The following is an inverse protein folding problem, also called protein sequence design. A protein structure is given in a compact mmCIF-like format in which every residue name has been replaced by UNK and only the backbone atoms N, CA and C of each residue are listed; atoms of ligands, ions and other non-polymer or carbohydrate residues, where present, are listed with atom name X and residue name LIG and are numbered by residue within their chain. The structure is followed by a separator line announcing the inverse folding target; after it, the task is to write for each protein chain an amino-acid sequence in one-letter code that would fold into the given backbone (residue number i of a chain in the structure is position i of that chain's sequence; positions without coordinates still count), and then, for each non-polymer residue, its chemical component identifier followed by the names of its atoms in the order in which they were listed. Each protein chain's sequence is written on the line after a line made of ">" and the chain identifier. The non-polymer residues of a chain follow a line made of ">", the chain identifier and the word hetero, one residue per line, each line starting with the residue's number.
data_IF_637533395300
#
_entry.id   IF_637533395300
#
_cell.length_a   1.000
_cell.length_b   1.000
_cell.length_c   1.000
_cell.angle_alpha   90.00
_cell.angle_beta   90.00
_cell.angle_gamma   90.00
#
_symmetry.space_group_name_H-M   'P 1'
#
loop_
_entity.id
_entity.type
_entity.pdbx_description
1 polymer ?
#
# COMPACT_ATOMS: atom_id res chain seq x y z
N UNK A 1 -17.34 -13.23 -7.39
CA UNK A 1 -16.72 -12.39 -8.20
C UNK A 1 -17.17 -11.13 -7.76
N UNK A 2 -15.87 -10.32 -7.48
CA UNK A 2 -16.03 -8.88 -7.06
C UNK A 2 -15.61 -8.16 -8.08
N UNK A 3 -16.81 -7.34 -8.57
CA UNK A 3 -16.88 -6.16 -9.31
C UNK A 3 -15.30 -5.26 -9.02
N UNK A 4 -14.12 -5.10 -9.51
CA UNK A 4 -12.90 -4.58 -9.42
C UNK A 4 -13.73 -3.06 -10.22
N UNK A 5 -14.97 -2.40 -9.47
CA UNK A 5 -15.29 -1.44 -9.71
C UNK A 5 -14.10 -0.10 -9.33
N UNK A 6 -13.23 -0.25 -10.51
CA UNK A 6 -12.15 1.33 -10.49
C UNK A 6 -11.12 1.11 -9.50
N UNK A 7 -9.94 0.13 -10.30
CA UNK A 7 -8.66 0.31 -9.47
C UNK A 7 -8.27 1.86 -9.20
N UNK A 8 -8.23 2.02 -7.34
CA UNK A 8 -8.26 3.28 -7.25
C UNK A 8 -7.23 3.33 -6.15
N UNK A 9 -5.75 3.63 -6.58
CA UNK A 9 -4.83 3.26 -5.22
C UNK A 9 -5.36 4.20 -4.27
N UNK A 10 -4.95 4.04 -3.29
CA UNK A 10 -5.22 5.43 -1.66
C UNK A 10 -4.41 4.65 -0.84
N UNK A 11 -3.91 6.06 -0.21
CA UNK A 11 -3.35 5.95 1.09
C UNK A 11 -4.10 5.86 2.18
N UNK A 12 -3.95 5.05 2.58
CA UNK A 12 -5.18 5.31 4.09
C UNK A 12 -4.10 5.24 5.37
N UNK A 13 -4.59 6.33 6.29
CA UNK A 13 -4.02 6.40 7.48
C UNK A 13 -4.53 6.22 8.53
N UNK A 14 -4.27 6.14 9.84
CA UNK A 14 -4.87 6.55 10.99
C UNK A 14 -5.55 8.16 11.41
N UNK A 15 -6.75 7.86 11.46
CA UNK A 15 -7.13 8.86 12.01
C UNK A 15 -7.22 10.18 13.06
N UNK A 16 -8.09 11.26 12.56
CA UNK A 16 -7.96 11.79 14.08
C UNK A 16 -8.42 11.05 15.19
N UNK A 17 -7.91 11.37 16.43
CA UNK A 17 -8.05 10.79 17.80
C UNK A 17 -8.42 9.69 17.92
N UNK A 18 -7.69 8.73 16.75
CA UNK A 18 -7.10 7.64 17.46
C UNK A 18 -6.23 6.90 18.61
N UNK A 19 -6.26 6.06 19.31
CA UNK A 19 -5.59 5.57 20.61
C UNK A 19 -4.30 4.93 20.01
N UNK A 20 -3.41 5.29 19.01
CA UNK A 20 -2.56 4.39 18.48
C UNK A 20 -1.45 5.36 17.58
N UNK A 21 -0.27 4.82 17.40
CA UNK A 21 0.75 5.64 16.47
C UNK A 21 0.28 6.09 15.50
N UNK A 22 0.43 6.99 14.91
CA UNK A 22 0.45 7.08 13.09
C UNK A 22 1.16 5.46 12.58
N UNK A 23 0.12 5.39 11.10
CA UNK A 23 0.63 4.54 10.51
C UNK A 23 -0.10 4.65 9.28
N UNK A 24 0.22 3.99 8.01
CA UNK A 24 -0.43 4.02 6.55
C UNK A 24 -0.10 3.34 6.11
N UNK A 25 -1.23 2.71 5.27
CA UNK A 25 -1.14 1.92 4.32
C UNK A 25 -1.72 1.65 2.74
N UNK A 26 -0.91 1.31 1.72
CA UNK A 26 -1.74 2.04 0.65
C UNK A 26 -2.54 0.62 0.31
N UNK A 27 -3.79 0.81 -0.32
CA UNK A 27 -4.67 -0.20 -0.72
C UNK A 27 -5.20 -0.52 -2.37
N UNK A 28 -5.11 -1.17 -3.25
CA UNK A 28 -5.91 -1.17 -4.17
C UNK A 28 -8.11 -1.21 -3.96
N UNK A 29 -8.07 -2.17 -3.23
CA UNK A 29 -9.25 -2.27 -2.39
C UNK A 29 -10.31 -1.08 -1.78
N UNK A 30 -11.68 -1.45 -1.66
CA UNK A 30 -12.56 -0.40 -0.77
C UNK A 30 -12.12 -0.40 0.22
N UNK A 31 -11.54 0.29 1.37
CA UNK A 31 -11.10 -0.07 2.51
C UNK A 31 -12.57 0.20 3.33
N UNK A 32 -12.55 -0.88 4.43
CA UNK A 32 -13.55 -0.85 5.43
C UNK A 32 -12.85 0.46 6.50
N UNK A 33 -14.07 1.19 7.05
CA UNK A 33 -13.96 2.31 7.89
C UNK A 33 -12.54 1.29 9.26
N UNK A 34 -12.95 0.34 9.79
CA UNK A 34 -12.19 -0.11 11.26
C UNK A 34 -11.04 -0.96 9.81
N UNK A 35 -10.40 -0.32 9.46
CA UNK A 35 -8.89 -1.08 8.35
C UNK A 35 -7.54 -0.75 9.48
N UNK A 36 -7.51 0.59 9.71
CA UNK A 36 -7.16 1.65 10.45
C UNK A 36 -8.23 2.54 11.73
N UNK A 37 -7.47 2.41 12.84
CA UNK A 37 -8.37 3.30 13.57
C UNK A 37 -8.65 4.92 13.07
N UNK A 38 -10.08 5.03 13.27
CA UNK A 38 -10.42 6.50 12.39
C UNK A 38 -10.33 6.14 11.12
N UNK A 39 -9.72 5.07 9.98
CA UNK A 39 -9.10 5.23 8.47
C UNK A 39 -9.74 7.05 7.93
N UNK A 40 -8.73 7.26 7.44
CA UNK A 40 -9.23 8.34 6.07
C UNK A 40 -8.15 7.86 4.85
N UNK A 41 -8.69 8.05 4.09
CA UNK A 41 -8.31 7.54 2.66
C UNK A 41 -7.99 8.79 1.86
N UNK A 42 -6.90 8.88 1.07
CA UNK A 42 -6.49 10.12 0.06
C UNK A 42 -6.37 8.97 -1.27
N UNK A 43 -6.94 9.12 -1.79
CA UNK A 43 -7.29 8.22 -3.23
C UNK A 43 -6.28 8.97 -4.53
N UNK A 44 -5.75 8.32 -5.11
CA UNK A 44 -4.66 8.60 -6.37
C UNK A 44 -5.72 9.65 -7.33
N UNK A 45 -6.90 8.78 -7.73
CA UNK A 45 -7.89 9.04 -8.77
C UNK A 45 -9.29 9.45 -8.01
N UNK A 46 -10.67 10.89 -8.28
CA UNK A 46 -11.59 10.74 -8.43
C UNK A 46 -12.08 10.22 -9.33
N UNK A 47 -13.60 9.94 -9.30
CA UNK A 47 -14.19 9.34 -10.41
C UNK A 47 -15.56 10.13 -10.27
N UNK A 48 -15.83 10.68 -11.73
CA UNK A 48 -17.28 11.79 -12.27
C UNK A 48 -17.98 10.85 -13.24
N UNK A 49 -19.21 10.72 -13.24
CA UNK A 49 -20.48 10.28 -14.29
C UNK A 49 -19.64 10.72 -15.43
N UNK A 50 -19.72 9.75 -16.67
CA UNK A 50 -18.76 10.71 -17.89
C UNK A 50 -20.48 10.63 -18.89
N UNK A 51 -20.59 12.49 -19.76
CA UNK A 51 -20.95 12.44 -20.10
C UNK A 51 -21.39 11.83 -21.66
N UNK A 52 -22.29 11.77 -22.42
CA UNK A 52 -22.62 11.71 -23.48
C UNK A 52 -21.29 11.57 -24.52
N UNK A 53 -21.29 12.69 -24.15
CA UNK A 53 -19.85 13.24 -25.32
C UNK A 53 -18.73 12.36 -25.31
N UNK A 54 -18.50 12.80 -23.92
CA UNK A 54 -16.94 12.01 -23.45
C UNK A 54 -16.99 11.07 -23.74
N UNK A 55 -17.81 9.75 -23.65
CA UNK A 55 -18.25 8.95 -23.81
C UNK A 55 -18.00 8.23 -25.56
N UNK A 56 -18.56 9.31 -26.57
CA UNK A 56 -18.68 9.22 -28.01
C UNK A 56 -17.22 9.10 -28.52
N UNK A 57 -16.44 10.45 -27.83
CA UNK A 57 -15.38 10.74 -27.99
C UNK A 57 -13.95 9.48 -27.41
N UNK A 58 -14.17 8.91 -26.33
CA UNK A 58 -13.13 7.75 -25.95
C UNK A 58 -13.46 6.65 -26.90
N UNK A 59 -14.80 6.17 -26.91
CA UNK A 59 -14.92 5.17 -27.87
C UNK A 59 -14.00 5.57 -29.46
N UNK A 60 -14.46 6.75 -29.90
CA UNK A 60 -13.87 6.99 -31.29
C UNK A 60 -12.29 6.93 -30.91
N UNK A 61 -11.66 7.39 -30.00
CA UNK A 61 -10.24 7.20 -29.71
C UNK A 61 -9.72 5.79 -29.67
N UNK A 62 -10.36 4.89 -29.08
CA UNK A 62 -10.51 3.61 -29.27
C UNK A 62 -10.16 2.97 -29.99
N UNK A 63 -11.22 3.43 -31.02
CA UNK A 63 -10.99 2.74 -32.26
C UNK A 63 -9.97 3.57 -33.11
N UNK A 64 -9.57 4.52 -33.29
CA UNK A 64 -8.08 5.30 -33.58
C UNK A 64 -6.87 4.91 -33.00
N UNK A 65 -7.33 3.65 -32.15
CA UNK A 65 -5.87 2.83 -31.98
C UNK A 65 -5.21 3.35 -30.83
N UNK A 66 -6.41 4.56 -30.17
CA UNK A 66 -5.76 4.80 -28.71
C UNK A 66 -5.63 3.82 -27.59
N UNK A 67 -4.40 2.78 -27.23
CA UNK A 67 -4.11 2.29 -25.84
C UNK A 67 -4.43 3.20 -24.65
N UNK A 68 -5.06 2.72 -23.97
CA UNK A 68 -5.12 3.06 -22.41
C UNK A 68 -4.13 2.67 -21.25
N UNK A 69 -2.95 2.66 -22.04
CA UNK A 69 -1.77 1.95 -20.75
C UNK A 69 -1.92 2.12 -19.58
N UNK A 70 -2.82 2.76 -19.33
CA UNK A 70 -3.30 2.82 -17.72
C UNK A 70 -3.89 1.65 -16.92
N UNK A 71 -4.26 0.97 -17.81
CA UNK A 71 -5.18 -0.42 -17.95
C UNK A 71 -4.12 -1.21 -17.84
N UNK A 72 -2.57 -1.09 -17.84
CA UNK A 72 -1.28 -1.93 -18.29
C UNK A 72 -0.63 -1.91 -17.44
N UNK A 73 -0.76 -1.00 -15.92
CA UNK A 73 -0.22 -1.14 -14.78
C UNK A 73 -0.98 -2.38 -14.02
N UNK A 74 -1.61 -2.92 -14.31
CA UNK A 74 -1.22 -4.65 -14.01
C UNK A 74 -0.27 -5.43 -14.10
N UNK A 75 0.46 -4.87 -14.94
CA UNK A 75 1.56 -5.77 -15.42
C UNK A 75 3.27 -5.03 -14.64
N UNK A 76 3.91 -5.57 -13.74
CA UNK A 76 5.05 -5.51 -13.21
C UNK A 76 5.71 -6.00 -14.24
N UNK A 77 6.27 -5.37 -15.30
CA UNK A 77 7.31 -5.38 -16.17
C UNK A 77 7.55 -4.28 -17.17
N UNK A 78 8.09 -3.45 -17.53
CA UNK A 78 10.02 -3.04 -17.13
C UNK A 78 10.20 -1.66 -17.23
N UNK A 79 11.66 -2.22 -16.93
CA UNK A 79 12.64 -1.30 -17.12
C UNK A 79 13.00 -0.31 -18.41
N UNK A 80 12.14 0.63 -18.70
CA UNK A 80 12.80 1.55 -19.55
C UNK A 80 12.54 3.50 -19.13
N UNK A 81 13.56 3.46 -18.67
CA UNK A 81 13.84 5.02 -19.28
C UNK A 81 13.86 5.37 -20.55
N UNK A 82 12.77 6.41 -20.29
CA UNK A 82 12.84 7.44 -21.89
C UNK A 82 12.66 8.77 -21.56
N UNK A 83 13.32 9.80 -21.60
CA UNK A 83 13.67 10.92 -21.38
C UNK A 83 11.88 12.06 -21.72
N UNK A 84 11.59 12.46 -20.38
CA UNK A 84 10.73 13.60 -21.10
C UNK A 84 10.37 14.19 -21.90
N UNK A 85 9.07 14.21 -22.66
CA UNK A 85 9.48 15.11 -23.53
C UNK A 85 9.51 16.55 -23.37
N UNK A 86 10.89 17.31 -23.63
CA UNK A 86 11.00 18.65 -23.80
C UNK A 86 9.77 19.72 -23.59
N UNK A 87 9.20 20.14 -22.40
CA UNK A 87 8.06 21.23 -22.06
C UNK A 87 9.08 22.62 -22.25
N UNK A 88 8.49 23.08 -23.55
CA UNK A 88 8.93 24.73 -23.43
C UNK A 88 8.45 25.61 -22.14
N UNK A 89 9.02 26.71 -22.04
CA UNK A 89 8.72 27.56 -21.34
C UNK A 89 7.64 27.69 -20.30
N UNK A 90 7.76 28.00 -18.90
CA UNK A 90 6.79 28.56 -17.68
C UNK A 90 5.63 29.30 -18.36
N UNK A 91 4.36 29.44 -18.17
CA UNK A 91 3.46 30.16 -17.62
C UNK A 91 1.80 29.76 -19.13
N UNK A 92 2.12 28.97 -19.03
CA UNK A 92 0.72 28.10 -19.88
C UNK A 92 -0.06 27.71 -18.94
N UNK A 93 -1.18 28.02 -18.35
CA UNK A 93 -1.63 27.68 -17.81
C UNK A 93 -2.37 26.02 -18.52
N UNK A 94 -2.10 24.89 -17.79
CA UNK A 94 -2.66 23.62 -18.76
C UNK A 94 -3.50 23.71 -18.96
N UNK A 95 -4.05 24.20 -20.08
CA UNK A 95 -5.14 23.67 -20.51
C UNK A 95 -5.00 22.44 -20.77
N UNK A 96 -6.52 21.36 -20.56
CA UNK A 96 -6.78 20.48 -20.64
C UNK A 96 -5.98 20.06 -22.58
N UNK A 97 -5.18 19.57 -22.83
CA UNK A 97 -4.94 19.22 -24.13
C UNK A 97 -5.99 18.08 -24.40
N UNK A 98 -6.67 18.97 -25.28
CA UNK A 98 -7.80 18.32 -25.69
C UNK A 98 -7.37 17.37 -26.87
N UNK A 99 -6.01 16.80 -27.19
CA UNK A 99 -5.81 15.51 -28.21
C UNK A 99 -5.59 14.46 -27.42
N UNK A 100 -5.85 14.60 -26.06
CA UNK A 100 -5.62 13.50 -25.15
C UNK A 100 -6.80 13.17 -24.44
N UNK A 101 -7.67 12.12 -24.81
CA UNK A 101 -8.96 11.44 -24.84
C UNK A 101 -9.32 10.83 -23.04
N UNK A 102 -9.90 11.80 -22.30
CA UNK A 102 -10.25 11.28 -20.96
C UNK A 102 -10.33 9.92 -21.29
N UNK A 103 -9.34 9.39 -19.48
CA UNK A 103 -9.88 7.77 -19.14
C UNK A 103 -10.95 7.65 -18.69
N UNK A 104 -11.97 6.88 -19.53
CA UNK A 104 -13.03 6.35 -18.56
C UNK A 104 -12.94 4.58 -18.39
N UNK A 105 -13.61 4.48 -17.45
CA UNK A 105 -13.85 3.57 -16.72
C UNK A 105 -14.85 2.91 -16.48
N UNK A 106 -15.69 1.91 -16.82
CA UNK A 106 -16.86 1.59 -16.44
C UNK A 106 -18.26 2.74 -16.02
N UNK A 107 -17.96 4.06 -17.79
CA UNK A 107 -18.58 5.06 -17.38
C UNK A 107 -18.40 6.03 -16.81
N UNK A 108 -17.21 5.80 -16.55
CA UNK A 108 -16.68 7.39 -15.31
C UNK A 108 -15.64 7.67 -15.99
N UNK A 109 -15.39 9.18 -16.22
CA UNK A 109 -14.09 10.01 -16.64
C UNK A 109 -13.61 9.89 -15.31
N UNK A 110 -12.54 9.31 -15.17
CA UNK A 110 -11.13 8.93 -13.76
C UNK A 110 -10.46 10.85 -14.16
N UNK A 111 -10.11 11.32 -12.98
CA UNK A 111 -9.25 12.64 -13.10
C UNK A 111 -8.42 12.53 -11.56
N UNK A 112 -7.41 12.61 -11.83
CA UNK A 112 -6.65 13.15 -11.17
C UNK A 112 -6.97 13.83 -9.29
N UNK A 113 -6.57 13.27 -8.14
CA UNK A 113 -6.67 13.72 -7.57
C UNK A 113 -5.86 14.73 -6.74
N UNK A 114 -4.84 14.75 -7.37
CA UNK A 114 -3.73 15.52 -6.97
C UNK A 114 -3.51 16.44 -8.18
N UNK A 115 -4.14 17.64 -7.42
CA UNK A 115 -4.60 18.98 -8.36
C UNK A 115 -2.82 20.05 -8.21
N UNK A 116 -2.89 20.52 -9.76
CA UNK A 116 -2.24 21.36 -10.20
C UNK A 116 -1.63 22.19 -9.44
N UNK A 117 -2.56 22.61 -8.35
CA UNK A 117 -2.03 23.81 -7.35
C UNK A 117 -0.94 23.21 -6.44
N UNK A 118 -1.00 22.09 -6.31
CA UNK A 118 0.14 21.16 -5.70
C UNK A 118 1.08 20.70 -6.05
N UNK A 119 1.01 20.56 -7.58
CA UNK A 119 1.81 20.15 -8.07
C UNK A 119 3.13 21.48 -8.43
N UNK A 120 2.54 22.45 -8.44
CA UNK A 120 2.77 23.75 -8.88
C UNK A 120 4.21 24.22 -7.56
N UNK A 121 2.93 24.02 -6.37
CA UNK A 121 3.74 24.15 -5.04
C UNK A 121 5.12 23.23 -4.33
N UNK A 122 5.07 22.10 -5.22
CA UNK A 122 6.49 20.93 -5.22
C UNK A 122 7.36 21.60 -5.94
N UNK A 123 6.89 21.66 -7.60
CA UNK A 123 8.30 22.15 -8.68
C UNK A 123 8.71 23.54 -7.87
N UNK A 124 7.89 24.57 -7.50
CA UNK A 124 8.36 26.19 -6.94
C UNK A 124 9.76 25.80 -6.23
N UNK A 125 9.75 24.39 -5.29
CA UNK A 125 10.85 24.53 -4.63
C UNK A 125 12.63 23.82 -5.12
N UNK A 126 12.15 23.05 -6.36
CA UNK A 126 13.07 21.61 -6.74
C UNK A 126 13.26 22.30 -8.47
N UNK A 127 14.10 24.04 -8.21
CA UNK A 127 14.59 24.37 -9.89
C UNK A 127 14.91 23.72 -10.72
N UNK A 128 14.59 23.23 -11.96
CA UNK A 128 15.64 22.31 -13.09
C UNK A 128 14.85 20.85 -12.94
N UNK A 129 13.93 20.74 -12.05
CA UNK A 129 13.70 19.26 -11.95
C UNK A 129 11.92 19.28 -11.96
N UNK A 130 11.59 20.58 -12.51
CA UNK A 130 9.83 20.59 -12.69
C UNK A 130 9.10 19.41 -13.57
N UNK A 131 9.78 19.35 -14.91
CA UNK A 131 9.30 17.80 -15.57
C UNK A 131 9.22 16.75 -14.85
N UNK A 132 10.31 16.52 -13.92
CA UNK A 132 10.30 14.78 -12.81
C UNK A 132 8.84 15.34 -12.22
N UNK A 133 8.16 16.37 -11.62
CA UNK A 133 7.28 16.98 -10.54
C UNK A 133 6.15 16.57 -10.78
N UNK A 134 5.41 15.13 -11.51
CA UNK A 134 3.95 15.04 -11.55
C UNK A 134 2.91 14.66 -10.73
N UNK A 135 2.13 14.07 -10.90
CA UNK A 135 0.96 13.37 -9.52
C UNK A 135 1.51 12.55 -9.18
N UNK A 136 1.95 11.51 -9.97
CA UNK A 136 2.65 10.40 -9.48
C UNK A 136 3.64 10.52 -8.34
N UNK A 137 4.63 11.32 -8.65
CA UNK A 137 5.97 11.88 -7.69
C UNK A 137 5.38 12.20 -6.66
N UNK A 138 4.29 13.07 -6.40
CA UNK A 138 4.06 13.38 -5.74
C UNK A 138 3.18 13.01 -4.41
N UNK A 139 2.27 11.53 -5.20
CA UNK A 139 1.79 11.13 -4.80
C UNK A 139 2.72 10.00 -3.73
N UNK A 140 3.47 9.26 -4.45
CA UNK A 140 4.63 8.95 -3.93
C UNK A 140 5.34 9.16 -2.89
N UNK A 141 5.96 10.38 -3.01
CA UNK A 141 6.75 11.20 -2.01
C UNK A 141 5.96 11.38 -0.61
N UNK A 142 4.39 11.73 -0.77
CA UNK A 142 3.99 11.59 -0.01
C UNK A 142 3.79 10.01 1.11
N UNK A 143 3.74 8.94 0.22
CA UNK A 143 3.72 7.56 0.86
C UNK A 143 5.22 7.38 1.53
N UNK A 144 5.95 7.42 1.00
CA UNK A 144 7.47 7.51 1.56
C UNK A 144 7.54 8.11 2.25
N UNK A 145 7.38 9.61 2.69
CA UNK A 145 7.12 10.78 4.16
C UNK A 145 6.73 9.93 5.13
N UNK A 146 4.95 9.63 5.01
CA UNK A 146 4.11 9.47 5.75
C UNK A 146 4.85 7.87 6.20
N UNK A 147 6.12 7.33 5.99
CA UNK A 147 6.71 6.17 6.78
C UNK A 147 8.21 6.51 7.08
N UNK A 148 8.98 7.97 6.89
CA UNK A 148 9.69 8.53 7.44
C UNK A 148 9.28 8.82 9.31
N UNK A 149 10.70 7.76 9.62
CA UNK A 149 10.66 7.92 11.59
C UNK A 149 10.96 9.28 11.78
N UNK A 150 11.79 9.93 11.51
CA UNK A 150 11.68 11.59 11.68
C UNK A 150 10.51 12.25 11.51
N UNK A 151 9.76 12.41 10.02
CA UNK A 151 8.30 12.70 10.48
C UNK A 151 7.32 12.48 11.39
N UNK A 152 7.12 10.70 11.53
CA UNK A 152 6.22 10.34 12.92
C UNK A 152 6.58 10.51 13.92
N UNK A 153 7.54 10.66 14.27
CA UNK A 153 8.07 10.89 15.58
C UNK A 153 7.74 12.79 16.00
N UNK A 154 8.39 13.16 15.28
CA UNK A 154 8.58 14.83 15.24
C UNK A 154 7.06 15.26 15.32
N UNK A 155 6.22 14.68 14.05
CA UNK A 155 4.64 15.10 14.25
C UNK A 155 4.03 14.45 14.66
N UNK A 156 4.55 13.60 16.04
CA UNK A 156 3.75 12.44 16.74
C UNK A 156 2.50 13.43 17.31
N UNK A 157 2.21 14.35 17.69
CA UNK A 157 1.15 15.24 18.29
C UNK A 157 0.22 15.97 17.60
N UNK A 158 0.66 15.84 16.05
CA UNK A 158 -0.09 16.79 15.28
C UNK A 158 -0.99 15.56 14.70
N UNK A 159 -0.17 14.69 14.20
CA UNK A 159 -0.56 13.36 13.72
C UNK A 159 -1.77 12.65 14.40
N UNK A 160 -1.83 13.15 15.58
CA UNK A 160 -3.37 12.52 16.49
C UNK A 160 -4.44 13.26 16.37
N UNK A 161 -3.86 14.34 16.29
CA UNK A 161 -5.00 15.55 16.19
C UNK A 161 -5.80 16.35 15.02
N UNK A 162 -4.81 16.12 13.97
CA UNK A 162 -5.31 16.67 12.38
C UNK A 162 -4.66 15.83 11.82
N UNK A 163 -5.24 16.00 10.44
CA UNK A 163 -4.71 15.50 9.57
C UNK A 163 -3.49 15.71 8.65
N UNK A 164 -2.24 14.67 8.43
CA UNK A 164 -0.92 15.21 8.05
C UNK A 164 -0.89 16.14 7.65
N UNK A 165 0.14 17.47 7.73
CA UNK A 165 0.32 18.14 6.53
C UNK A 165 1.63 17.76 5.80
N UNK A 166 1.91 17.65 4.76
CA UNK A 166 2.68 17.38 3.82
C UNK A 166 4.26 18.65 3.75
N UNK A 167 4.98 18.80 3.98
CA UNK A 167 6.30 19.42 3.68
C UNK A 167 6.75 19.38 2.56
N UNK A 168 7.92 19.77 2.11
CA UNK A 168 8.70 19.92 1.00
C UNK A 168 10.03 19.95 1.86
N UNK A 169 10.74 18.90 1.17
CA UNK A 169 12.13 18.31 1.62
C UNK A 169 13.18 19.32 1.62
N UNK A 170 14.43 19.71 1.97
CA UNK A 170 15.55 20.59 1.97
C UNK A 170 15.97 20.55 0.82
N UNK A 171 16.22 19.19 -0.17
CA UNK A 171 16.93 19.12 -1.43
C UNK A 171 15.85 17.95 -2.31
N UNK A 172 16.45 18.56 -3.57
CA UNK A 172 15.95 17.79 -4.57
C UNK A 172 16.09 15.96 -4.39
N UNK A 173 17.44 15.76 -4.18
CA UNK A 173 17.80 14.38 -3.80
C UNK A 173 16.65 13.88 -2.77
N UNK A 174 16.66 14.53 -1.85
CA UNK A 174 15.95 13.90 -0.71
C UNK A 174 14.55 13.72 -0.95
N UNK A 175 13.81 14.67 -1.32
CA UNK A 175 12.65 14.47 -2.33
C UNK A 175 12.54 13.20 -3.70
N UNK A 176 13.39 13.15 -4.12
CA UNK A 176 13.41 11.83 -5.19
C UNK A 176 13.71 10.81 -4.47
N UNK A 177 14.50 10.88 -3.41
CA UNK A 177 14.90 9.39 -1.93
C UNK A 177 13.51 9.13 -1.63
N UNK A 178 12.71 10.08 -0.92
CA UNK A 178 11.44 9.85 -0.25
C UNK A 178 10.17 9.29 -1.49
N UNK A 179 10.57 9.71 -2.72
CA UNK A 179 9.20 9.51 -3.53
C UNK A 179 9.90 8.05 -4.07
N UNK A 180 11.18 6.99 -4.61
CA UNK A 180 11.09 6.11 -4.64
C UNK A 180 11.01 5.03 -3.99
N UNK A 181 11.12 5.65 -2.69
CA UNK A 181 10.59 4.58 -1.70
C UNK A 181 9.78 4.78 -1.60
N UNK A 182 8.65 5.32 -1.46
CA UNK A 182 7.11 5.70 -1.62
C UNK A 182 6.85 4.49 -2.91
N UNK A 183 7.20 4.86 -3.94
CA UNK A 183 6.99 3.78 -4.56
C UNK A 183 7.41 2.38 -5.08
N UNK A 184 8.33 1.97 -4.01
CA UNK A 184 8.62 1.04 -4.10
C UNK A 184 7.78 0.36 -2.76
N UNK A 185 7.63 1.01 -2.11
CA UNK A 185 6.61 0.69 -0.60
C UNK A 185 5.23 0.67 -1.43
N UNK A 186 4.71 0.88 -2.38
CA UNK A 186 3.56 0.90 -2.53
C UNK A 186 2.90 -0.19 -3.24
N UNK A 187 4.32 -0.38 -4.55
CA UNK A 187 4.30 -1.54 -5.43
C UNK A 187 4.13 -3.24 -4.22
N UNK A 188 4.51 -2.89 -3.34
CA UNK A 188 5.10 -3.81 -2.35
C UNK A 188 3.94 -4.30 -1.65
N UNK A 189 2.76 -3.18 -1.02
CA UNK A 189 2.16 -3.07 -0.05
C UNK A 189 0.72 -3.59 -0.86
N UNK A 190 0.28 -2.59 -2.06
CA UNK A 190 -0.74 -3.66 -3.23
C UNK A 190 -0.28 -5.04 -4.08
N UNK A 191 0.79 -4.92 -4.03
CA UNK A 191 1.18 -6.51 -4.76
C UNK A 191 1.19 -7.66 -3.00
N UNK A 192 1.18 -7.34 -2.03
CA UNK A 192 1.76 -8.21 -0.94
C UNK A 192 1.22 -9.78 -1.27
N UNK A 193 0.40 -10.28 -2.01
CA UNK A 193 -0.51 -11.23 -2.19
C UNK A 193 0.32 -11.98 -3.40
N UNK A 194 1.08 -11.00 -4.21
CA UNK A 194 2.58 -11.48 -5.36
C UNK A 194 3.48 -11.91 -4.89
N UNK A 195 4.01 -10.82 -3.98
CA UNK A 195 5.76 -11.19 -3.93
C UNK A 195 6.35 -12.22 -3.31
N UNK A 196 7.36 -12.66 -3.56
CA UNK A 196 8.00 -14.29 -3.62
C UNK A 196 7.95 -14.73 -1.95
N UNK A 197 7.64 -15.83 -1.99
CA UNK A 197 7.57 -16.01 -0.36
C UNK A 197 8.48 -16.42 0.34
N UNK A 198 9.03 -16.12 1.72
CA UNK A 198 10.22 -15.84 2.36
C UNK A 198 10.79 -17.36 2.18
N UNK A 199 12.09 -17.63 1.56
CA UNK A 199 12.71 -19.02 1.85
C UNK A 199 13.32 -19.17 3.16
N UNK A 200 13.59 -18.69 4.15
CA UNK A 200 14.55 -18.62 5.41
C UNK A 200 13.47 -19.20 6.41
N UNK A 201 12.37 -19.85 6.06
CA UNK A 201 12.02 -20.43 7.46
C UNK A 201 12.32 -22.00 6.86
N UNK A 202 11.60 -22.46 8.20
CA UNK A 202 11.62 -24.22 8.03
C UNK A 202 10.58 -24.55 8.31
N UNK A 203 9.62 -25.30 7.50
CA UNK A 203 8.06 -25.50 7.50
C UNK A 203 8.22 -26.91 8.15
N UNK A 204 7.63 -27.28 8.80
CA UNK A 204 8.04 -29.00 9.51
C UNK A 204 6.62 -29.38 9.31
N UNK A 205 6.62 -31.03 9.12
CA UNK A 205 5.41 -31.78 8.90
C UNK A 205 4.38 -31.51 7.47
N UNK A 206 5.06 -30.82 6.73
CA UNK A 206 4.69 -30.72 5.19
C UNK A 206 4.90 -31.85 4.19
N UNK A 207 3.98 -32.88 4.47
CA UNK A 207 3.69 -34.07 3.87
C UNK A 207 2.57 -33.98 2.40
N UNK A 208 2.95 -34.81 1.14
CA UNK A 208 2.15 -34.81 0.40
C UNK A 208 0.56 -34.93 0.41
N UNK A 209 0.02 -35.50 1.73
CA UNK A 209 -1.27 -35.64 1.84
C UNK A 209 -1.50 -34.62 3.20
N UNK A 210 -1.30 -34.10 3.77
CA UNK A 210 -0.96 -33.45 4.89
C UNK A 210 -2.18 -32.19 4.90
N UNK A 211 -3.30 -32.25 5.52
CA UNK A 211 -4.40 -31.18 5.87
C UNK A 211 -3.71 -29.79 6.05
N UNK A 212 -3.92 -28.90 4.98
CA UNK A 212 -3.29 -27.21 5.09
C UNK A 212 -4.65 -26.72 6.04
N UNK A 213 -5.58 -27.06 6.37
CA UNK A 213 -6.88 -26.34 6.95
C UNK A 213 -6.14 -25.78 8.03
N UNK A 214 -6.85 -24.67 8.41
CA UNK A 214 -6.49 -23.62 9.59
C UNK A 214 -7.48 -23.60 10.32
N UNK A 215 -8.15 -24.26 11.86
CA UNK A 215 -8.33 -23.57 12.79
C UNK A 215 -8.23 -22.38 13.43
N UNK A 216 -7.01 -22.07 13.81
CA UNK A 216 -6.29 -20.89 14.67
C UNK A 216 -4.90 -21.18 14.41
N UNK A 217 -4.16 -20.07 13.54
CA UNK A 217 -3.41 -19.89 14.06
C UNK A 217 -2.55 -19.58 15.36
N UNK A 218 -1.69 -19.82 15.75
CA UNK A 218 -0.87 -19.17 17.19
C UNK A 218 0.68 -19.55 17.38
N UNK A 219 1.32 -18.47 17.78
CA UNK A 219 2.70 -18.76 18.14
C UNK A 219 2.92 -19.46 19.20
N UNK A 220 4.60 -20.01 18.91
CA UNK A 220 4.92 -20.78 19.51
C UNK A 220 4.85 -20.26 21.08
N UNK A 221 5.45 -21.31 21.84
CA UNK A 221 4.94 -20.14 23.90
C UNK A 221 6.63 -20.95 24.24
N UNK A 222 7.01 -19.45 24.99
CA UNK A 222 8.43 -19.19 25.40
C UNK A 222 8.32 -19.93 27.02
N UNK A 223 8.60 -20.88 27.35
CA UNK A 223 8.74 -21.65 28.72
C UNK A 223 9.07 -20.61 29.67
N UNK A 224 8.10 -20.87 30.85
CA UNK A 224 8.82 -19.59 31.90
C UNK A 224 8.03 -18.56 31.96
N UNK A 225 7.61 -17.79 30.70
CA UNK A 225 6.69 -16.53 30.58
C UNK A 225 5.01 -16.69 30.46
N UNK A 226 4.48 -15.74 30.74
CA UNK A 226 2.64 -15.69 30.62
C UNK A 226 2.30 -14.82 29.68
N UNK A 227 1.41 -14.36 29.10
CA UNK A 227 0.62 -13.18 28.47
C UNK A 227 1.34 -13.07 26.93
N UNK A 228 1.45 -11.91 26.83
CA UNK A 228 2.40 -11.57 25.51
C UNK A 228 3.27 -12.24 25.30
N UNK A 229 3.89 -11.74 26.53
CA UNK A 229 5.75 -12.36 26.51
C UNK A 229 6.16 -13.63 26.31
N UNK A 230 4.79 -14.17 26.67
CA UNK A 230 5.02 -15.95 26.41
C UNK A 230 5.11 -16.09 24.86
N UNK A 231 4.62 -15.72 23.71
CA UNK A 231 5.06 -15.37 22.44
C UNK A 231 6.18 -15.86 22.11
N UNK A 232 6.70 -17.09 21.16
CA UNK A 232 7.66 -17.36 20.71
C UNK A 232 7.55 -16.93 19.03
N UNK A 233 7.73 -15.47 18.42
CA UNK A 233 7.55 -15.04 17.83
C UNK A 233 8.22 -15.97 16.32
N UNK A 234 9.47 -16.58 16.52
CA UNK A 234 9.92 -17.44 15.66
C UNK A 234 9.11 -18.62 15.20
N UNK A 235 8.23 -19.01 16.08
CA UNK A 235 7.41 -20.06 15.60
C UNK A 235 6.02 -19.92 15.46
N UNK A 236 5.24 -20.06 14.15
CA UNK A 236 4.15 -20.66 14.32
C UNK A 236 3.34 -21.54 13.93
N UNK A 237 2.85 -22.27 14.85
CA UNK A 237 2.20 -23.57 14.73
C UNK A 237 0.66 -22.80 13.90
N UNK A 238 0.74 -23.56 12.38
CA UNK A 238 0.12 -23.42 11.53
C UNK A 238 -1.35 -24.59 11.74
N UNK A 239 -1.24 -25.49 11.95
CA UNK A 239 -2.40 -26.54 12.41
C UNK A 239 -1.73 -27.51 13.61
N UNK A 240 -2.55 -28.96 13.57
CA UNK A 240 -1.75 -29.93 14.53
C UNK A 240 -0.76 -30.42 13.85
N UNK A 241 -0.36 -30.91 12.48
CA UNK A 241 0.37 -31.34 11.86
C UNK A 241 1.83 -30.33 11.28
N UNK A 242 1.42 -28.97 10.76
CA UNK A 242 2.48 -28.05 10.03
C UNK A 242 2.73 -27.08 11.43
N UNK A 243 4.00 -26.58 11.54
CA UNK A 243 4.61 -26.11 12.03
C UNK A 243 5.52 -25.09 11.41
N UNK A 244 5.48 -23.81 11.19
CA UNK A 244 6.63 -22.92 10.68
C UNK A 244 7.68 -22.16 12.23
N UNK A 245 8.86 -22.57 11.75
CA UNK A 245 10.14 -22.08 12.77
C UNK A 245 11.25 -20.87 11.79
N UNK A 246 12.01 -20.29 12.71
CA UNK A 246 13.13 -19.59 12.08
C UNK A 246 12.63 -18.50 11.46
N UNK A 247 11.03 -17.70 11.88
CA UNK A 247 10.83 -16.90 11.34
C UNK A 247 11.46 -15.53 12.27
N UNK A 248 12.15 -14.66 11.06
CA UNK A 248 13.00 -13.67 11.97
C UNK A 248 12.49 -12.61 12.26
N UNK A 249 13.20 -11.87 13.71
CA UNK A 249 11.95 -11.35 14.84
C UNK A 249 11.84 -9.82 13.69
N UNK A 250 12.73 -9.54 13.17
CA UNK A 250 12.33 -8.37 12.23
C UNK A 250 11.53 -8.00 11.73
N UNK A 251 10.67 -8.97 10.86
CA UNK A 251 9.38 -9.60 10.68
C UNK A 251 7.75 -8.73 11.55
N UNK A 252 8.08 -8.64 12.82
CA UNK A 252 7.31 -8.17 14.08
C UNK A 252 7.59 -6.54 13.76
N UNK A 253 8.81 -5.47 13.23
CA UNK A 253 9.33 -4.00 13.17
C UNK A 253 8.15 -3.79 12.25
N UNK A 254 7.84 -3.70 11.57
CA UNK A 254 6.68 -3.42 10.29
C UNK A 254 5.10 -3.68 10.98
N UNK A 255 4.98 -2.55 11.56
CA UNK A 255 3.32 -2.01 12.59
C UNK A 255 2.31 -1.39 11.68
N UNK A 256 1.44 -1.97 11.65
CA UNK A 256 0.12 -1.32 10.49
C UNK A 256 -0.84 -1.46 11.93
N UNK A 257 -1.10 0.14 12.06
CA UNK A 257 -2.27 0.12 13.38
C UNK A 257 -1.26 -0.27 14.68
N UNK A 258 -2.18 -1.14 15.19
CA UNK A 258 -1.80 -1.63 16.89
C UNK A 258 -0.75 -3.02 16.85
N UNK A 259 -0.67 -3.56 15.79
CA UNK A 259 0.17 -4.86 15.11
C UNK A 259 1.13 -5.31 14.12
N UNK A 260 2.41 -5.53 14.30
CA UNK A 260 2.54 -6.16 13.27
C UNK A 260 1.78 -7.08 12.02
N UNK A 261 2.39 -6.98 10.76
CA UNK A 261 1.43 -7.09 9.77
C UNK A 261 1.84 -8.52 10.09
N UNK A 262 2.45 -9.30 10.29
CA UNK A 262 2.53 -10.66 11.16
C UNK A 262 1.39 -11.31 11.73
N UNK A 263 0.84 -10.27 12.73
CA UNK A 263 0.12 -10.53 13.79
C UNK A 263 -1.12 -10.33 13.35
N UNK A 264 -1.22 -9.77 12.45
CA UNK A 264 -2.88 -9.33 11.76
C UNK A 264 -3.02 -10.23 10.93
N UNK A 265 -2.18 -11.23 10.33
CA UNK A 265 -2.57 -12.64 9.47
C UNK A 265 -2.55 -13.88 10.43
N UNK A 266 -1.66 -13.83 11.54
CA UNK A 266 -1.75 -14.97 12.75
C UNK A 266 -3.43 -14.84 13.51
N UNK A 267 -3.58 -13.51 13.80
CA UNK A 267 -5.18 -13.16 14.08
C UNK A 267 -6.47 -13.56 13.19
N UNK A 268 -6.35 -12.93 11.82
CA UNK A 268 -7.34 -12.70 11.05
C UNK A 268 -7.51 -14.20 10.17
N UNK A 269 -6.08 -14.86 10.08
CA UNK A 269 -6.47 -16.36 9.20
C UNK A 269 -6.98 -17.40 9.91
N UNK A 270 -8.32 -18.34 9.94
CA UNK A 270 -8.67 -18.82 10.51
C UNK A 270 -10.22 -18.88 10.70
N UNK A 271 -10.71 -19.82 11.57
CA UNK A 271 -12.25 -19.51 11.34
C UNK A 271 -12.56 -18.96 13.24
N UNK A 272 -13.29 -18.34 12.98
CA UNK A 272 -14.13 -17.51 13.59
C UNK A 272 -15.88 -17.72 13.51
N UNK A 273 -16.40 -17.52 14.57
CA UNK A 273 -18.13 -17.55 14.35
C UNK A 273 -18.49 -16.40 15.99
N UNK A 274 -18.95 -15.33 15.10
CA UNK A 274 -19.85 -14.54 15.72
C UNK A 274 -20.89 -14.90 16.65
N UNK A 275 -20.56 -14.47 17.74
CA UNK A 275 -21.56 -15.07 19.02
C UNK A 275 -22.98 -14.94 18.92
N UNK A 276 -23.30 -13.36 18.15
CA UNK A 276 -24.89 -13.12 18.13
C UNK A 276 -25.66 -13.81 16.72
N UNK A 277 -24.63 -13.29 15.64
CA UNK A 277 -25.70 -13.75 14.61
C UNK A 277 -25.52 -15.43 13.94
N UNK A 278 -24.23 -15.69 15.10
CA UNK A 278 -23.75 -17.05 14.33
C UNK A 278 -23.44 -17.28 13.11
N UNK A 279 -22.62 -16.58 12.50
CA UNK A 279 -22.12 -16.63 11.05
C UNK A 279 -20.97 -17.05 11.63
N UNK A 280 -20.41 -17.74 10.62
CA UNK A 280 -18.93 -18.55 10.52
C UNK A 280 -18.46 -17.52 9.46
N UNK A 281 -17.43 -16.97 10.13
CA UNK A 281 -16.34 -16.49 8.91
C UNK A 281 -14.90 -17.66 9.17
N UNK A 282 -14.45 -18.02 7.76
CA UNK A 282 -14.09 -19.54 7.40
C UNK A 282 -13.19 -18.99 6.38
N UNK A 283 -11.68 -18.34 6.88
CA UNK A 283 -10.80 -18.34 5.57
C UNK A 283 -10.28 -19.14 4.52
N UNK A 284 -10.58 -20.82 5.27
CA UNK A 284 -9.83 -21.52 4.04
C UNK A 284 -11.31 -21.92 3.01
N UNK A 285 -12.35 -21.39 3.24
CA UNK A 285 -13.07 -21.25 2.29
C UNK A 285 -12.60 -20.18 0.63
N UNK A 286 -12.40 -19.16 1.46
CA UNK A 286 -11.91 -18.43 0.28
C UNK A 286 -10.32 -19.06 -0.21
N UNK A 287 -9.44 -20.23 0.43
CA UNK A 287 -8.57 -20.56 -0.16
C UNK A 287 -9.20 -21.55 -1.27
N UNK A 288 -9.87 -22.31 -1.12
CA UNK A 288 -10.90 -23.17 -1.29
C UNK A 288 -11.57 -22.08 -3.03
N UNK A 289 -12.16 -21.34 -2.97
CA UNK A 289 -12.33 -20.45 -3.95
C UNK A 289 -11.39 -20.04 -5.11
N UNK A 290 -10.34 -19.51 -4.75
CA UNK A 290 -9.21 -19.57 -5.61
C UNK A 290 -8.78 -20.91 -6.15
N UNK A 291 -9.02 -21.75 -5.88
CA UNK A 291 -8.11 -23.14 -5.81
C UNK A 291 -6.63 -23.24 -5.87
N UNK A 292 -6.65 -22.68 -4.41
CA UNK A 292 -5.02 -22.60 -3.85
C UNK A 292 -5.45 -22.63 -2.27
N UNK A 293 -4.92 -24.25 -2.12
CA UNK A 293 -4.58 -24.83 -1.25
C UNK A 293 -4.14 -24.20 0.30
N UNK A 294 -2.40 -23.90 -0.61
CA UNK A 294 -1.76 -22.95 -0.04
C UNK A 294 -1.47 -21.75 0.37
N UNK A 295 -2.37 -21.17 -0.10
CA UNK A 295 -2.93 -19.53 0.20
C UNK A 295 -2.35 -19.01 1.57
N UNK A 296 -2.71 -19.54 2.83
CA UNK A 296 -2.85 -19.35 3.86
C UNK A 296 -0.91 -18.79 3.67
N UNK A 297 -0.61 -20.49 3.78
CA UNK A 297 0.70 -20.74 3.81
C UNK A 297 2.02 -20.03 3.81
N UNK A 298 1.57 -19.38 2.45
CA UNK A 298 2.13 -18.92 1.10
C UNK A 298 1.75 -17.21 1.54
N UNK A 299 0.90 -16.93 2.38
CA UNK A 299 0.46 -15.48 2.95
C UNK A 299 1.08 -14.98 3.77
N UNK A 300 1.53 -16.04 4.65
CA UNK A 300 1.92 -15.72 5.85
C UNK A 300 3.29 -15.93 5.67
N UNK A 301 4.23 -16.35 4.88
CA UNK A 301 5.53 -16.53 3.86
C UNK A 301 5.83 -15.31 2.98
N UNK A 302 4.80 -14.74 2.43
CA UNK A 302 4.84 -13.18 1.68
C UNK A 302 4.80 -12.21 2.58
N UNK A 303 3.57 -12.37 3.50
CA UNK A 303 3.97 -11.29 4.23
C UNK A 303 5.16 -10.99 5.67
N UNK A 304 5.90 -12.37 5.62
CA UNK A 304 7.10 -12.09 6.20
C UNK A 304 8.04 -11.34 5.37
N UNK A 305 8.27 -11.34 3.97
CA UNK A 305 9.25 -11.09 2.81
C UNK A 305 8.98 -9.51 2.68
N UNK A 306 7.61 -9.27 3.12
CA UNK A 306 6.69 -7.67 3.13
C UNK A 306 7.08 -7.23 3.92
N UNK A 307 7.25 -7.61 5.49
CA UNK A 307 7.70 -6.59 6.67
C UNK A 307 9.55 -6.82 6.45
N UNK A 308 9.90 -7.41 6.03
CA UNK A 308 11.20 -7.10 6.04
C UNK A 308 11.91 -6.18 5.18
N UNK A 309 11.21 -6.43 3.66
CA UNK A 309 11.54 -4.94 2.85
C UNK A 309 11.21 -4.02 3.18
N UNK A 310 9.95 -3.91 3.82
CA UNK A 310 9.45 -2.32 4.06
C UNK A 310 10.17 -2.06 5.16
N UNK A 311 10.71 -2.67 6.07
CA UNK A 311 11.86 -2.14 7.39
C UNK A 311 12.65 -1.69 6.66
N UNK A 312 13.67 -2.49 5.55
CA UNK A 312 14.88 -2.02 4.62
C UNK A 312 14.34 -0.67 3.99
N UNK A 313 13.49 -0.43 3.26
CA UNK A 313 13.48 0.40 2.28
C UNK A 313 13.08 2.13 3.84
N UNK A 314 12.30 1.48 5.09
CA UNK A 314 12.16 2.74 5.63
C UNK A 314 13.15 2.95 6.50
N UNK A 315 14.45 1.89 6.86
CA UNK A 315 15.50 2.26 7.40
C UNK A 315 16.91 2.95 6.55
N UNK A 316 16.35 2.95 5.06
CA UNK A 316 17.37 3.20 4.19
C UNK A 316 16.84 5.11 3.91
N UNK A 317 15.77 5.54 4.44
CA UNK A 317 15.32 6.74 4.06
C UNK A 317 16.33 7.64 4.53
N UNK A 318 16.20 9.12 4.02
CA UNK A 318 17.36 10.14 4.57
C UNK A 318 16.67 10.93 5.45
N UNK A 319 17.88 11.24 6.96
CA UNK A 319 17.30 12.33 7.81
C UNK A 319 16.11 13.65 7.20
N UNK A 320 14.89 13.86 7.87
CA UNK A 320 13.99 14.67 7.78
C UNK A 320 14.55 16.18 7.86
N UNK A 321 14.77 16.74 6.67
CA UNK A 321 15.49 18.04 6.67
C UNK A 321 14.24 18.81 5.60
N UNK A 322 13.36 20.03 6.43
CA UNK A 322 12.43 20.21 6.05
C UNK A 322 12.81 21.87 5.08
N UNK A 323 12.10 21.84 4.02
CA UNK A 323 12.72 22.99 3.31
C UNK A 323 12.07 24.45 3.60
N UNK A 324 13.04 25.54 3.48
CA UNK A 324 12.77 26.64 4.07
C UNK A 324 11.61 27.22 3.96
N UNK A 325 11.37 27.05 2.53
CA UNK A 325 9.65 27.50 2.16
C UNK A 325 8.39 27.39 3.12
N UNK A 326 9.03 26.24 3.65
CA UNK A 326 7.74 25.60 4.38
C UNK A 326 8.75 25.51 5.65
N UNK A 327 8.90 26.21 6.82
CA UNK A 327 9.57 27.13 8.21
C UNK A 327 8.39 28.15 8.32
#
# INVERSE_FOLDING_TARGET
>A
MQQRCCVAWRITGTGVNANVSFTCCMVDAICCFGFIDNNKCFPRYTYRPATKAELASYRQARVDGYEDTSSLLGDLEADVLTPAPQASSLLDVVEHDASVPQVIVNGYVREDAIKLEAIAHFQAAYAGHEAEIDADAVFYYIYGLLHSTDYRTTYANNLQKELPRIPRVATWDDFKAFMEAGRKLAKLHVGYEQVTPYQGCKIVGLTPNVSKRVIKLTYGKIAGKKGAAAKDKTTILYNDSITITGIPLEAQEYVVNRKSALDWVVERCGISVDKDSRIANDYNAFAQDMGDEDYILNLILRVITVSLETMQIVKALPALTIHPLDR
#
